data_IF_229604643494
#
_entry.id   IF_229604643494
#
_cell.length_a   1.000
_cell.length_b   1.000
_cell.length_c   1.000
_cell.angle_alpha   90.00
_cell.angle_beta   90.00
_cell.angle_gamma   90.00
#
_symmetry.space_group_name_H-M   'P 1'
#
loop_
_entity.id
_entity.type
_entity.pdbx_description
1 polymer ?
#
# COMPACT_ATOMS: atom_id res chain seq x y z
N UNK A 1 51.83 -44.91 15.97
CA UNK A 1 50.92 -44.03 15.44
C UNK A 1 49.74 -43.45 16.53
N UNK A 2 49.83 -42.57 17.34
CA UNK A 2 49.25 -41.70 16.71
C UNK A 2 47.90 -41.20 16.68
N UNK A 3 47.19 -41.15 17.71
CA UNK A 3 45.97 -40.52 17.86
C UNK A 3 44.21 -40.80 16.89
N UNK A 4 43.18 -40.69 16.87
CA UNK A 4 42.10 -40.19 17.49
C UNK A 4 41.10 -40.18 18.03
N UNK A 5 40.95 -40.07 19.10
CA UNK A 5 39.73 -40.37 20.06
C UNK A 5 38.43 -39.86 18.87
N UNK A 6 37.18 -40.21 19.01
CA UNK A 6 36.16 -39.46 18.52
C UNK A 6 34.61 -39.90 19.38
N UNK A 7 35.00 -39.03 20.70
CA UNK A 7 33.42 -39.05 21.07
C UNK A 7 32.91 -39.47 20.55
N UNK A 8 31.77 -39.95 20.88
CA UNK A 8 30.33 -40.52 20.64
C UNK A 8 29.63 -39.20 21.92
N UNK A 9 28.91 -38.15 21.61
CA UNK A 9 27.79 -37.84 21.94
C UNK A 9 26.39 -37.32 21.17
N UNK A 10 26.07 -37.74 21.06
CA UNK A 10 24.23 -37.68 20.44
C UNK A 10 23.95 -36.25 20.49
N UNK A 11 22.92 -36.23 19.38
CA UNK A 11 22.02 -34.52 19.38
C UNK A 11 21.36 -34.54 17.99
N UNK A 12 20.28 -35.39 18.46
CA UNK A 12 19.04 -34.94 17.14
C UNK A 12 19.06 -33.44 17.32
N UNK A 13 19.26 -33.19 15.80
CA UNK A 13 18.45 -31.86 15.30
C UNK A 13 18.16 -32.45 13.59
N UNK A 14 16.70 -32.57 13.51
CA UNK A 14 15.78 -31.99 13.05
C UNK A 14 16.31 -31.62 11.56
N UNK A 15 16.26 -32.41 10.37
CA UNK A 15 15.75 -32.55 9.13
C UNK A 15 14.51 -31.11 8.74
N UNK A 16 14.63 -30.31 7.97
CA UNK A 16 13.59 -29.51 7.12
C UNK A 16 13.66 -28.12 7.84
N UNK A 17 14.44 -27.13 7.38
CA UNK A 17 14.62 -26.42 6.74
C UNK A 17 12.90 -25.09 7.16
N UNK A 18 12.94 -23.90 7.67
CA UNK A 18 12.03 -23.26 8.30
C UNK A 18 11.90 -22.24 6.58
N UNK A 19 10.91 -22.48 5.77
CA UNK A 19 10.48 -22.07 4.73
C UNK A 19 9.93 -20.67 5.09
N UNK A 20 9.98 -19.39 4.22
CA UNK A 20 9.93 -18.27 4.50
C UNK A 20 10.28 -17.48 5.41
N UNK A 21 11.91 -16.94 5.67
CA UNK A 21 12.25 -15.61 5.61
C UNK A 21 11.98 -14.91 5.00
N UNK A 22 11.35 -13.99 4.64
CA UNK A 22 11.32 -12.53 4.27
C UNK A 22 12.34 -12.85 2.73
N UNK A 23 11.38 -12.73 1.77
CA UNK A 23 11.72 -12.00 0.37
C UNK A 23 11.39 -10.63 0.54
N UNK A 24 12.71 -9.81 0.95
CA UNK A 24 12.71 -8.24 1.10
C UNK A 24 14.14 -7.71 0.40
N UNK A 25 13.99 -7.71 -0.85
CA UNK A 25 15.31 -7.36 -1.86
C UNK A 25 15.51 -6.06 -1.13
N UNK A 26 15.65 -5.40 -0.50
CA UNK A 26 16.20 -4.38 0.08
C UNK A 26 17.19 -3.53 -1.14
N UNK A 27 17.13 -3.90 -2.24
CA UNK A 27 18.03 -2.55 -3.17
C UNK A 27 18.49 -1.48 -1.78
N UNK A 28 19.57 -0.72 -2.71
CA UNK A 28 19.56 0.49 -1.77
C UNK A 28 19.12 1.90 -2.37
N UNK A 29 18.45 1.90 -1.16
CA UNK A 29 17.24 2.93 -1.53
C UNK A 29 18.01 4.08 -1.93
N UNK A 30 17.62 4.51 -3.37
CA UNK A 30 17.76 6.22 -4.17
C UNK A 30 17.87 7.14 -3.24
N UNK A 31 18.32 8.07 -3.00
CA UNK A 31 18.33 8.72 -1.71
C UNK A 31 16.94 9.77 -2.16
N UNK A 32 16.72 9.90 -3.24
CA UNK A 32 15.10 10.53 -3.82
C UNK A 32 14.45 9.26 -2.99
N UNK A 33 13.81 7.83 -3.05
CA UNK A 33 13.20 7.34 -2.12
C UNK A 33 13.45 6.80 -0.62
N UNK A 34 14.56 7.73 -0.17
CA UNK A 34 14.41 7.73 1.79
C UNK A 34 13.68 9.02 1.82
N UNK A 35 14.06 9.93 1.03
CA UNK A 35 13.61 11.72 1.40
C UNK A 35 12.10 11.39 1.46
N UNK A 36 11.23 10.57 -0.02
CA UNK A 36 10.00 10.95 -0.18
C UNK A 36 9.23 9.85 1.18
N UNK A 37 9.87 8.61 1.14
CA UNK A 37 9.42 7.99 2.45
C UNK A 37 9.42 8.81 3.87
N UNK A 38 10.40 9.45 4.35
CA UNK A 38 10.46 10.35 5.06
C UNK A 38 9.40 11.26 5.49
N UNK A 39 9.30 12.15 4.04
CA UNK A 39 8.00 12.84 3.92
C UNK A 39 6.94 12.45 4.22
N UNK A 40 6.33 11.38 3.51
CA UNK A 40 5.31 10.22 4.18
C UNK A 40 5.27 9.74 5.38
N UNK A 41 6.23 9.69 5.94
CA UNK A 41 6.20 9.44 7.67
C UNK A 41 6.04 11.01 8.79
N UNK A 42 6.27 12.02 7.99
CA UNK A 42 6.30 13.13 8.79
C UNK A 42 5.00 14.06 8.08
N UNK A 43 3.90 13.19 6.59
CA UNK A 43 2.38 13.30 6.65
C UNK A 43 1.87 12.65 7.57
N UNK A 44 1.95 11.47 7.69
CA UNK A 44 1.30 10.95 8.90
C UNK A 44 1.36 11.12 10.25
N UNK A 45 2.51 11.47 10.56
CA UNK A 45 2.26 11.97 12.17
C UNK A 45 1.61 13.32 12.05
N UNK A 46 1.86 14.78 11.13
CA UNK A 46 0.49 15.52 11.32
C UNK A 46 -0.71 15.19 10.90
N UNK A 47 -0.76 14.15 10.24
CA UNK A 47 -2.22 13.83 10.34
C UNK A 47 -3.00 13.29 11.52
N UNK A 48 -2.34 12.62 12.44
CA UNK A 48 -2.62 12.20 13.88
C UNK A 48 -2.88 13.87 14.64
N UNK A 49 -2.42 14.92 14.39
CA UNK A 49 -1.89 15.94 15.26
C UNK A 49 -3.16 16.73 14.77
N UNK A 50 -3.70 16.57 13.28
CA UNK A 50 -4.42 17.35 12.79
C UNK A 50 -5.99 16.89 13.15
N UNK A 51 -6.73 17.82 13.95
CA UNK A 51 -8.31 17.35 14.23
C UNK A 51 -9.40 18.08 13.08
N UNK A 52 -9.15 19.05 11.72
CA UNK A 52 -9.93 19.34 11.06
C UNK A 52 -9.91 18.77 9.89
N UNK A 53 -11.09 18.34 9.74
CA UNK A 53 -11.53 17.02 8.92
C UNK A 53 -10.57 17.48 7.53
N UNK A 54 -10.60 18.87 6.95
CA UNK A 54 -10.36 19.39 5.95
C UNK A 54 -9.14 19.47 5.56
N UNK A 55 -8.21 20.20 6.68
CA UNK A 55 -6.84 19.75 6.71
C UNK A 55 -6.08 18.32 6.40
N UNK A 56 -7.05 17.49 7.51
CA UNK A 56 -6.47 15.96 7.16
C UNK A 56 -7.12 15.27 5.75
N UNK A 57 -8.11 15.87 5.19
CA UNK A 57 -8.34 15.39 3.81
C UNK A 57 -6.97 15.51 2.68
N UNK A 58 -6.27 16.93 3.07
CA UNK A 58 -5.30 17.17 2.55
C UNK A 58 -4.29 16.43 2.57
N UNK A 59 -3.78 16.61 3.55
CA UNK A 59 -2.69 15.44 4.28
C UNK A 59 -2.84 14.03 3.25
N UNK A 60 -3.68 13.65 3.46
CA UNK A 60 -4.06 12.19 3.23
C UNK A 60 -4.09 12.54 1.59
N UNK A 61 -4.58 13.36 0.89
CA UNK A 61 -4.20 13.36 -0.69
C UNK A 61 -2.98 13.44 -1.21
N UNK A 62 -2.15 14.53 -0.21
CA UNK A 62 -0.59 14.68 -0.06
C UNK A 62 0.28 13.44 0.00
N UNK A 63 -0.09 12.79 0.90
CA UNK A 63 0.44 11.25 1.11
C UNK A 63 0.52 10.27 0.08
N UNK A 64 -1.08 10.31 -0.02
CA UNK A 64 -1.72 9.10 -1.45
C UNK A 64 -0.56 9.64 -2.51
N UNK A 65 -0.06 10.65 -2.81
CA UNK A 65 0.74 11.01 -3.88
C UNK A 65 2.22 10.08 -4.04
N UNK A 66 2.69 11.07 -2.67
CA UNK A 66 4.32 10.49 -2.35
C UNK A 66 4.30 9.05 -2.15
N UNK A 67 3.19 8.58 -1.88
CA UNK A 67 3.04 7.03 -1.97
C UNK A 67 2.94 6.38 -3.12
N UNK A 68 2.38 6.97 -4.16
CA UNK A 68 2.55 6.24 -5.56
C UNK A 68 3.87 6.97 -5.90
N UNK A 69 4.20 8.15 -5.84
CA UNK A 69 5.36 8.11 -6.38
C UNK A 69 6.58 7.27 -5.89
N UNK A 70 6.64 6.79 -4.80
CA UNK A 70 6.98 5.92 -4.07
C UNK A 70 6.91 3.98 -4.74
N UNK A 71 5.61 3.96 -5.68
CA UNK A 71 5.50 3.05 -5.91
C UNK A 71 4.79 2.08 -4.91
N UNK A 72 4.28 2.79 -3.97
CA UNK A 72 3.18 1.61 -3.17
C UNK A 72 2.22 2.26 -3.34
N UNK A 73 1.36 1.47 -3.78
CA UNK A 73 0.16 1.57 -4.84
C UNK A 73 -0.60 1.10 -3.87
N UNK A 74 -1.06 0.04 -2.89
CA UNK A 74 -1.68 -0.13 -1.99
C UNK A 74 -1.53 0.59 -0.53
N UNK A 75 -0.73 1.61 -0.32
CA UNK A 75 -0.27 2.64 0.92
C UNK A 75 -1.31 4.05 0.60
N UNK A 76 -0.98 3.73 -1.27
CA UNK A 76 -1.69 5.32 -1.44
C UNK A 76 -3.01 5.59 -1.83
N UNK A 77 -3.79 3.91 -2.12
CA UNK A 77 -5.00 3.73 -2.18
C UNK A 77 -5.39 4.00 -0.69
N UNK A 78 -5.04 3.28 0.45
CA UNK A 78 -5.60 3.66 1.71
C UNK A 78 -5.68 5.10 1.89
N UNK A 79 -4.71 6.01 1.78
CA UNK A 79 -4.33 7.25 1.70
C UNK A 79 -5.67 7.94 1.51
N UNK A 80 -5.88 7.86 -0.35
CA UNK A 80 -7.02 8.29 -0.73
C UNK A 80 -8.26 7.87 -0.38
N UNK A 81 -8.21 7.00 0.00
CA UNK A 81 -10.08 6.10 0.80
C UNK A 81 -10.13 6.68 1.49
N UNK A 82 -8.99 6.76 2.76
CA UNK A 82 -9.48 7.38 3.92
C UNK A 82 -9.88 8.96 3.59
N UNK A 83 -9.01 9.52 3.03
CA UNK A 83 -9.56 11.45 2.55
C UNK A 83 -11.12 10.87 1.75
N UNK A 84 -11.11 10.30 1.31
CA UNK A 84 -12.81 9.98 0.33
C UNK A 84 -13.96 9.37 1.99
N UNK A 85 -13.65 8.67 2.47
CA UNK A 85 -14.41 8.49 3.75
C UNK A 85 -14.82 9.73 4.96
N UNK A 86 -13.81 10.48 4.83
CA UNK A 86 -14.26 12.00 5.07
C UNK A 86 -14.82 12.98 4.49
N UNK A 87 -14.88 13.07 3.72
CA UNK A 87 -15.67 13.56 2.60
C UNK A 87 -15.54 13.16 1.24
N UNK A 88 -16.87 12.73 0.21
CA UNK A 88 -17.08 12.03 -0.60
C UNK A 88 -16.85 13.78 -1.51
N UNK A 89 -15.46 13.91 -2.39
CA UNK A 89 -15.58 14.87 -3.18
C UNK A 89 -14.50 14.65 -4.75
N UNK A 90 -14.90 15.20 -5.70
CA UNK A 90 -14.02 15.03 -6.69
C UNK A 90 -12.61 16.22 -6.52
N UNK A 91 -11.59 15.44 -6.59
CA UNK A 91 -10.45 16.27 -7.30
C UNK A 91 -8.87 15.21 -7.12
N UNK A 92 -8.15 15.07 -6.08
CA UNK A 92 -7.12 14.76 -6.28
C UNK A 92 -6.71 13.05 -6.06
N UNK A 93 -7.50 13.35 -4.91
CA UNK A 93 -8.14 11.22 -4.59
C UNK A 93 -8.92 10.66 -5.13
N UNK A 94 -10.25 11.11 -5.74
CA UNK A 94 -10.76 10.63 -6.71
C UNK A 94 -9.87 10.27 -8.04
N UNK A 95 -9.84 11.42 -8.50
CA UNK A 95 -8.25 10.72 -9.56
C UNK A 95 -7.45 9.83 -9.42
N UNK A 96 -6.91 9.71 -8.37
CA UNK A 96 -5.40 8.84 -7.58
C UNK A 96 -6.50 7.16 -7.73
N UNK A 97 -7.11 7.29 -7.11
CA UNK A 97 -8.27 5.72 -6.91
C UNK A 97 -8.53 4.96 -7.90
N UNK A 98 -8.72 6.58 -9.07
CA UNK A 98 -9.05 5.99 -10.79
C UNK A 98 -8.13 5.46 -10.97
N UNK A 99 -6.93 5.61 -11.16
CA UNK A 99 -5.76 5.28 -11.94
C UNK A 99 -4.94 4.10 -11.54
N UNK A 100 -5.18 4.51 -9.75
CA UNK A 100 -4.39 3.06 -8.90
C UNK A 100 -5.28 1.68 -9.02
N UNK A 101 -6.56 1.76 -9.15
CA UNK A 101 -7.91 0.75 -9.56
C UNK A 101 -7.49 -0.02 -10.64
N UNK A 102 -7.81 1.16 -11.65
CA UNK A 102 -7.47 0.63 -13.19
C UNK A 102 -5.86 -0.46 -13.54
N UNK A 103 -4.99 0.18 -12.37
CA UNK A 103 -3.53 -0.58 -12.26
C UNK A 103 -3.27 -1.39 -11.68
N UNK A 104 -4.16 -1.17 -10.80
CA UNK A 104 -4.50 -3.22 -9.89
C UNK A 104 -5.31 -4.01 -10.68
N UNK A 105 -6.54 -3.73 -11.40
CA UNK A 105 -6.98 -4.36 -12.25
C UNK A 105 -5.89 -4.75 -13.34
N UNK A 106 -5.37 -4.36 -14.29
CA UNK A 106 -4.19 -4.74 -15.08
C UNK A 106 -3.72 -5.92 -14.25
N UNK A 107 -2.66 -5.20 -13.11
CA UNK A 107 -2.02 -6.32 -12.42
C UNK A 107 -2.47 -7.63 -11.97
N UNK A 108 -3.79 -7.45 -11.58
CA UNK A 108 -4.42 -8.41 -11.40
C UNK A 108 -4.72 -9.55 -12.84
N UNK A 109 -5.42 -8.84 -13.43
CA UNK A 109 -5.44 -9.79 -14.93
C UNK A 109 -4.23 -10.58 -15.85
N UNK A 110 -3.31 -9.76 -15.35
CA UNK A 110 -1.51 -10.60 -15.56
C UNK A 110 -1.42 -11.83 -14.77
N UNK A 111 -1.93 -11.43 -13.35
CA UNK A 111 -1.66 -12.78 -12.76
C UNK A 111 -2.55 -13.93 -12.81
N UNK A 112 -4.08 -13.34 -13.23
CA UNK A 112 -4.92 -13.84 -13.89
C UNK A 112 -5.45 -14.30 -12.25
N UNK A 113 -5.46 -13.46 -11.09
CA UNK A 113 -6.16 -13.72 -9.90
C UNK A 113 -7.68 -12.67 -10.32
N UNK A 114 -8.72 -13.93 -10.49
CA UNK A 114 -9.86 -13.72 -10.81
C UNK A 114 -10.69 -12.88 -9.52
N UNK A 115 -10.15 -13.66 -7.96
CA UNK A 115 -10.41 -12.76 -7.20
C UNK A 115 -10.50 -10.92 -7.21
N UNK A 116 -9.14 -10.87 -7.28
CA UNK A 116 -8.44 -9.62 -7.22
C UNK A 116 -8.82 -8.74 -8.39
N UNK A 117 -9.53 -9.44 -9.80
CA UNK A 117 -10.06 -8.61 -10.73
C UNK A 117 -11.37 -8.39 -10.26
N UNK A 118 -12.42 -9.22 -9.60
CA UNK A 118 -13.41 -8.67 -9.14
C UNK A 118 -13.83 -7.58 -8.02
N UNK A 119 -12.38 -7.79 -7.20
CA UNK A 119 -12.33 -6.54 -6.33
C UNK A 119 -12.43 -5.28 -6.64
N UNK A 120 -11.16 -5.20 -7.79
CA UNK A 120 -11.02 -4.17 -8.15
C UNK A 120 -12.27 -3.59 -9.08
N UNK A 121 -12.45 -4.33 -10.02
CA UNK A 121 -13.56 -3.94 -10.49
C UNK A 121 -14.97 -3.41 -9.46
N UNK A 122 -15.26 -4.00 -8.99
CA UNK A 122 -16.30 -3.36 -7.91
C UNK A 122 -15.89 -2.06 -6.99
N UNK A 123 -14.49 -1.87 -6.72
CA UNK A 123 -14.33 -0.80 -6.45
C UNK A 123 -14.33 0.20 -7.38
N UNK A 124 -13.89 0.21 -8.90
CA UNK A 124 -14.62 1.11 -9.70
C UNK A 124 -15.53 1.47 -10.08
N UNK A 125 -16.88 0.74 -9.89
CA UNK A 125 -18.10 0.89 -10.05
C UNK A 125 -18.33 1.67 -8.96
N UNK A 126 -18.15 1.61 -7.35
CA UNK A 126 -18.31 2.16 -6.33
C UNK A 126 -17.83 3.43 -6.82
N UNK A 127 -16.39 4.11 -6.90
CA UNK A 127 -15.88 5.42 -7.14
C UNK A 127 -16.81 5.86 -8.22
N UNK A 128 -17.35 5.46 -9.80
CA UNK A 128 -18.37 6.23 -10.46
C UNK A 128 -19.90 6.21 -10.03
N UNK A 129 -20.18 5.48 -9.10
CA UNK A 129 -21.05 5.29 -8.55
C UNK A 129 -21.25 6.97 -7.51
N UNK A 130 -20.50 6.40 -6.92
CA UNK A 130 -19.75 7.79 -6.08
C UNK A 130 -19.98 9.14 -6.36
N UNK A 131 -19.39 8.95 -7.85
CA UNK A 131 -19.98 10.31 -8.78
C UNK A 131 -21.21 10.69 -9.19
N UNK A 132 -21.69 9.43 -9.84
CA UNK A 132 -22.93 10.07 -9.77
C UNK A 132 -24.37 10.58 -8.52
N UNK A 133 -23.41 10.01 -7.26
CA UNK A 133 -24.24 11.09 -5.97
C UNK A 133 -23.47 12.11 -5.90
N UNK A 134 -22.83 12.42 -6.03
CA UNK A 134 -21.92 13.42 -5.85
C UNK A 134 -22.94 14.58 -6.67
N UNK A 135 -22.90 14.45 -7.81
CA UNK A 135 -23.31 15.10 -8.64
C UNK A 135 -24.75 15.41 -9.02
N UNK A 136 -25.52 14.61 -8.42
CA UNK A 136 -27.44 14.43 -7.72
C UNK A 136 -26.95 15.02 -6.24
N UNK A 137 -26.25 14.91 -5.31
CA UNK A 137 -26.50 16.03 -4.36
C UNK A 137 -26.27 17.59 -3.85
N UNK A 138 -26.01 17.78 -5.15
CA UNK A 138 -25.47 18.86 -5.70
C UNK A 138 -26.43 20.26 -6.79
N UNK A 139 -27.90 19.14 -6.40
CA UNK A 139 -29.09 20.06 -7.21
C UNK A 139 -30.16 19.54 -5.99
#
# INVERSE_FOLDING_TARGET
>A
MRLFRRNRNQGERQSAQPANAAVSPTAPATGDQGALRERAAALAAQLEEQTDPEARIKLLNELGDVQQELGDATAAIGSYEASMAIREQFGPAYNGLLTLYNDQLKQAAKSRDDAAIQQWTVKLDELTALSKRVMRSQF
#
